data_IF_843547443049
#
_entry.id   IF_843547443049
#
_cell.length_a   1.000
_cell.length_b   1.000
_cell.length_c   1.000
_cell.angle_alpha   90.00
_cell.angle_beta   90.00
_cell.angle_gamma   90.00
#
_symmetry.space_group_name_H-M   'P 1'
#
loop_
_entity.id
_entity.type
_entity.pdbx_description
1 polymer ?
#
# COMPACT_ATOMS: atom_id res chain seq x y z
N UNK A 1 -15.04 18.33 -0.39
CA UNK A 1 -14.44 18.49 0.76
C UNK A 1 -14.26 17.32 2.17
N UNK A 2 -15.10 16.09 1.82
CA UNK A 2 -15.13 15.57 3.08
C UNK A 2 -14.08 13.91 3.07
N UNK A 3 -13.89 13.67 1.92
CA UNK A 3 -12.62 12.53 1.70
C UNK A 3 -11.66 12.45 2.61
N UNK A 4 -11.11 13.84 1.80
CA UNK A 4 -9.21 14.29 2.37
C UNK A 4 -9.30 14.19 3.73
N UNK A 5 -10.13 14.64 4.58
CA UNK A 5 -10.28 15.11 6.03
C UNK A 5 -10.32 13.24 6.55
N UNK A 6 -11.59 12.62 6.27
CA UNK A 6 -11.41 11.16 6.44
C UNK A 6 -10.09 10.61 6.74
N UNK A 7 -9.51 10.66 4.96
CA UNK A 7 -8.15 10.02 5.01
C UNK A 7 -7.20 10.48 6.02
N UNK A 8 -7.57 11.40 6.21
CA UNK A 8 -6.03 12.33 7.22
C UNK A 8 -6.62 11.63 8.59
N UNK A 9 -7.81 11.66 9.33
CA UNK A 9 -8.06 10.87 10.59
C UNK A 9 -7.44 9.61 10.28
N UNK A 10 -8.13 8.95 9.11
CA UNK A 10 -7.82 7.11 9.05
C UNK A 10 -6.31 6.97 9.42
N UNK A 11 -5.35 7.76 8.57
CA UNK A 11 -3.96 8.12 8.61
C UNK A 11 -3.04 8.06 10.17
N UNK A 12 -3.94 8.99 10.83
CA UNK A 12 -3.27 9.57 11.98
C UNK A 12 -3.52 8.38 12.67
N UNK A 13 -4.92 7.64 12.55
CA UNK A 13 -5.31 6.73 13.58
C UNK A 13 -4.46 5.12 13.22
N UNK A 14 -4.36 4.94 11.88
CA UNK A 14 -3.17 3.80 11.83
C UNK A 14 -2.36 3.97 12.28
N UNK A 15 -1.30 4.98 11.85
CA UNK A 15 -0.08 5.22 12.99
C UNK A 15 -0.28 5.11 14.33
N UNK A 16 -1.20 5.45 15.18
CA UNK A 16 -1.79 5.81 16.51
C UNK A 16 -1.68 4.46 17.00
N UNK A 17 -2.57 3.54 16.22
CA UNK A 17 -2.49 1.68 16.29
C UNK A 17 -1.31 1.27 16.01
N UNK A 18 -0.06 1.79 15.45
CA UNK A 18 1.16 1.07 15.20
C UNK A 18 1.77 1.79 16.48
N UNK A 19 1.73 2.97 17.03
CA UNK A 19 2.29 3.25 18.41
C UNK A 19 1.78 3.02 19.60
N UNK A 20 0.47 2.74 19.99
CA UNK A 20 -0.16 2.51 21.12
C UNK A 20 0.28 0.93 22.00
N UNK A 21 1.20 0.33 21.80
CA UNK A 21 1.72 -0.79 22.64
C UNK A 21 2.25 -0.69 23.55
N UNK A 22 2.71 0.75 24.47
CA UNK A 22 2.75 1.33 25.51
C UNK A 22 1.86 0.44 26.76
N UNK A 23 0.41 0.08 26.38
CA UNK A 23 -0.66 -0.19 27.11
C UNK A 23 -0.40 -1.47 28.01
N UNK A 24 0.30 -2.04 27.17
CA UNK A 24 0.59 -3.84 27.66
C UNK A 24 -0.95 -4.79 27.48
N UNK A 25 -2.02 -3.93 27.40
CA UNK A 25 -2.85 -5.16 26.84
C UNK A 25 -2.88 -5.64 25.60
N UNK A 26 -2.41 -6.66 25.54
CA UNK A 26 -2.86 -8.19 24.65
C UNK A 26 -1.88 -7.91 23.27
N UNK A 27 -0.75 -9.07 23.45
CA UNK A 27 -0.65 -9.97 22.47
C UNK A 27 -1.24 -10.50 21.11
N UNK A 28 -2.52 -9.60 20.67
CA UNK A 28 -3.49 -9.96 20.11
C UNK A 28 -2.95 -10.79 18.80
N UNK A 29 -3.82 -11.95 18.43
CA UNK A 29 -3.01 -12.43 17.31
C UNK A 29 -3.90 -11.88 15.82
N UNK A 30 -3.51 -10.65 15.90
CA UNK A 30 -4.14 -9.55 14.80
C UNK A 30 -3.38 -9.26 13.49
N UNK A 31 -3.35 -9.87 12.27
CA UNK A 31 -2.14 -9.31 11.67
C UNK A 31 -2.85 -7.87 10.82
N UNK A 32 -1.54 -6.84 11.08
CA UNK A 32 -1.71 -5.56 10.36
C UNK A 32 -1.68 -5.41 8.87
N UNK A 33 -2.93 -5.10 8.18
CA UNK A 33 -3.41 -5.26 6.43
C UNK A 33 -1.72 -4.13 5.74
N UNK A 34 -1.20 -3.29 6.62
CA UNK A 34 0.24 -2.82 6.37
C UNK A 34 1.15 -3.30 6.14
N UNK A 35 2.55 -2.53 5.71
CA UNK A 35 3.70 -3.30 6.53
C UNK A 35 4.05 -2.53 8.18
N UNK A 36 4.44 -3.27 8.97
CA UNK A 36 4.54 -2.63 10.02
C UNK A 36 5.93 -4.04 10.37
N UNK A 37 6.52 -3.32 11.40
CA UNK A 37 7.46 -4.43 12.07
C UNK A 37 6.91 -4.95 13.90
N UNK A 38 6.92 -5.89 13.82
CA UNK A 38 6.66 -6.78 15.19
C UNK A 38 7.59 -6.38 16.26
N UNK A 39 9.18 -6.30 15.71
CA UNK A 39 10.43 -6.14 16.49
C UNK A 39 10.04 -5.05 17.78
N UNK A 40 8.88 -4.01 16.98
CA UNK A 40 9.14 -2.85 17.83
C UNK A 40 8.78 -2.82 19.19
N UNK A 41 8.73 -2.49 19.99
CA UNK A 41 8.27 -2.72 21.68
C UNK A 41 7.01 -2.27 22.03
N UNK A 42 6.57 -1.03 20.99
CA UNK A 42 5.36 -0.48 21.04
C UNK A 42 4.35 -1.27 19.69
N UNK A 43 5.11 -2.26 19.34
CA UNK A 43 3.81 -3.03 18.50
C UNK A 43 2.73 -3.91 19.00
N UNK A 44 1.26 -3.57 18.98
CA UNK A 44 0.23 -4.66 19.46
C UNK A 44 0.04 -5.59 17.95
N UNK A 45 0.21 -5.53 17.09
CA UNK A 45 0.21 -6.44 15.71
C UNK A 45 0.96 -6.91 15.22
N UNK A 46 0.52 -8.44 14.70
CA UNK A 46 2.12 -9.08 13.40
C UNK A 46 2.11 -8.55 12.14
N UNK A 47 3.11 -8.77 12.12
CA UNK A 47 3.90 -7.92 10.38
C UNK A 47 3.25 -9.09 9.78
N UNK A 48 2.34 -8.95 8.45
CA UNK A 48 1.93 -9.95 7.46
C UNK A 48 3.32 -10.68 7.04
N UNK A 49 3.76 -10.06 6.55
CA UNK A 49 5.36 -10.62 5.51
C UNK A 49 6.25 -11.71 6.55
N UNK A 50 6.56 -10.67 7.60
CA UNK A 50 7.49 -11.78 8.95
C UNK A 50 6.73 -13.11 8.80
N UNK A 51 5.33 -12.86 9.01
CA UNK A 51 4.62 -14.20 9.93
C UNK A 51 4.53 -15.09 8.47
N UNK A 52 4.57 -14.55 7.16
CA UNK A 52 4.48 -15.79 6.04
C UNK A 52 5.83 -16.15 5.87
N UNK A 53 7.20 -15.38 5.88
CA UNK A 53 8.30 -16.38 5.84
C UNK A 53 8.83 -16.76 7.23
N UNK A 54 8.24 -16.78 8.40
CA UNK A 54 8.27 -17.60 9.50
C UNK A 54 7.64 -18.50 8.93
N UNK A 55 6.07 -19.00 8.78
CA UNK A 55 5.41 -20.15 8.23
C UNK A 55 5.88 -21.07 7.38
N UNK A 56 6.61 -20.16 6.47
CA UNK A 56 7.81 -20.94 4.93
C UNK A 56 8.88 -21.97 5.72
N UNK A 57 9.28 -21.03 6.28
CA UNK A 57 10.54 -21.56 6.97
C UNK A 57 10.05 -22.99 7.81
N UNK A 58 8.64 -22.88 8.61
CA UNK A 58 8.53 -24.18 9.57
C UNK A 58 7.94 -25.10 8.27
N UNK A 59 7.75 -24.83 7.19
CA UNK A 59 7.03 -25.96 6.27
C UNK A 59 5.31 -25.96 6.25
N UNK A 60 4.76 -25.12 7.59
CA UNK A 60 3.26 -25.44 8.09
C UNK A 60 2.59 -24.40 6.65
N UNK A 61 1.68 -24.64 6.81
CA UNK A 61 0.28 -24.13 5.91
C UNK A 61 -0.24 -22.75 6.59
N UNK A 62 -0.05 -21.86 6.22
CA UNK A 62 -0.63 -20.47 6.77
C UNK A 62 -1.83 -20.35 7.17
N UNK A 63 -3.06 -21.34 7.39
CA UNK A 63 -4.47 -21.30 6.87
C UNK A 63 -5.06 -19.89 7.52
N UNK A 64 -4.34 -19.47 8.67
CA UNK A 64 -4.92 -18.19 9.76
C UNK A 64 -4.17 -16.77 8.58
N UNK A 65 -2.96 -16.94 8.09
CA UNK A 65 -2.35 -15.93 7.22
C UNK A 65 -3.60 -15.45 6.37
N UNK A 66 -3.48 -16.86 5.54
CA UNK A 66 -4.53 -16.45 3.88
C UNK A 66 -5.60 -16.03 4.74
N UNK A 67 -6.29 -16.43 5.43
CA UNK A 67 -8.03 -16.45 5.79
C UNK A 67 -7.80 -14.80 5.94
N UNK A 68 -7.14 -14.38 6.49
CA UNK A 68 -6.82 -12.63 7.40
C UNK A 68 -6.65 -11.99 6.02
N UNK A 69 -5.56 -12.26 5.65
CA UNK A 69 -4.78 -11.31 4.10
C UNK A 69 -6.34 -11.40 2.91
N UNK A 70 -6.69 -12.49 2.75
CA UNK A 70 -8.06 -12.51 1.87
C UNK A 70 -9.15 -11.42 2.18
N UNK A 71 -9.75 -12.26 3.20
CA UNK A 71 -10.56 -10.84 4.32
C UNK A 71 -10.01 -9.68 4.24
N UNK A 72 -8.96 -9.01 4.56
CA UNK A 72 -8.72 -7.19 3.58
C UNK A 72 -8.83 -7.66 2.64
N UNK A 73 -7.86 -8.10 1.98
CA UNK A 73 -7.93 -8.19 0.27
C UNK A 73 -9.70 -7.70 0.02
N UNK A 74 -10.31 -8.34 0.32
CA UNK A 74 -12.16 -8.74 0.11
C UNK A 74 -12.65 -7.57 0.56
N UNK A 75 -12.14 -6.96 1.60
CA UNK A 75 -12.96 -5.56 2.39
C UNK A 75 -12.30 -4.16 1.61
N UNK A 76 -10.73 -3.97 1.69
CA UNK A 76 -10.41 -2.55 0.67
C UNK A 76 -9.39 -2.88 -0.43
N UNK A 77 -8.63 -4.51 -0.44
CA UNK A 77 -8.15 -4.57 -1.43
C UNK A 77 -6.66 -3.89 -1.31
N UNK A 78 -5.99 -2.59 -2.24
CA UNK A 78 -5.17 -2.06 -2.05
C UNK A 78 -5.56 -0.76 -1.15
N UNK A 79 -6.44 -0.59 -0.71
CA UNK A 79 -6.55 0.64 0.00
C UNK A 79 -6.52 0.86 1.23
N UNK A 80 -5.94 -0.46 1.83
CA UNK A 80 -5.39 -0.27 3.44
C UNK A 80 -3.97 0.38 3.29
N UNK A 81 -3.08 0.21 1.77
CA UNK A 81 -1.67 0.89 1.87
C UNK A 81 -2.29 2.46 1.53
N UNK A 82 -3.49 3.15 1.39
CA UNK A 82 -4.09 4.40 1.05
C UNK A 82 -4.19 5.43 2.20
N UNK A 83 -5.12 4.24 3.24
CA UNK A 83 -6.10 5.09 4.28
C UNK A 83 -5.03 4.33 5.45
N UNK A 84 -4.44 3.39 5.83
CA UNK A 84 -4.55 2.87 7.16
C UNK A 84 -2.40 2.33 7.45
N UNK A 85 -2.39 2.40 6.39
CA UNK A 85 -0.52 2.02 6.12
C UNK A 85 0.35 3.03 6.85
N UNK A 86 1.13 2.94 7.64
CA UNK A 86 2.22 4.45 8.49
C UNK A 86 3.12 4.41 7.63
N UNK A 87 3.74 3.07 6.51
CA UNK A 87 4.87 3.75 5.91
C UNK A 87 4.18 3.95 4.84
N UNK A 88 3.00 4.19 4.25
CA UNK A 88 2.40 4.54 3.21
C UNK A 88 2.10 6.09 3.19
N UNK A 89 1.87 6.83 4.43
CA UNK A 89 1.61 7.65 5.42
C UNK A 89 2.84 8.50 5.09
N UNK A 90 3.89 8.02 5.52
CA UNK A 90 5.38 8.57 5.39
C UNK A 90 5.50 9.06 4.24
N UNK A 91 5.39 8.10 2.78
CA UNK A 91 5.75 8.48 1.71
C UNK A 91 4.96 9.43 1.24
N UNK A 92 3.87 9.73 1.54
CA UNK A 92 2.78 10.84 1.50
C UNK A 92 3.06 11.88 1.72
N UNK A 93 4.22 12.02 3.09
CA UNK A 93 4.01 13.17 3.91
C UNK A 93 5.48 13.53 3.05
N UNK A 94 6.93 12.18 2.70
CA UNK A 94 8.21 13.04 2.50
C UNK A 94 7.98 13.33 0.63
N UNK A 95 7.50 12.45 0.04
CA UNK A 95 7.06 13.08 -1.38
C UNK A 95 6.51 14.80 -2.02
N UNK A 96 7.59 15.85 -1.79
CA UNK A 96 7.76 17.25 -2.03
C UNK A 96 7.69 17.71 -3.78
N UNK A 97 8.06 16.58 -4.25
CA UNK A 97 7.38 16.90 -6.07
C UNK A 97 6.49 15.42 -6.05
N UNK A 98 5.69 15.80 -6.54
CA UNK A 98 4.56 14.85 -7.45
C UNK A 98 5.28 14.14 -8.86
N UNK A 99 7.05 14.48 -8.89
CA UNK A 99 7.77 14.22 -10.26
C UNK A 99 6.86 12.89 -10.65
N UNK A 100 6.44 13.12 -12.18
CA UNK A 100 5.30 12.59 -12.18
C UNK A 100 5.65 11.14 -14.04
N UNK A 101 6.47 10.58 -13.21
CA UNK A 101 6.78 9.23 -13.61
C UNK A 101 5.97 8.49 -14.41
N UNK A 102 4.75 8.63 -15.45
CA UNK A 102 4.03 8.32 -16.02
C UNK A 102 4.68 6.52 -17.05
N UNK A 103 5.18 6.00 -16.10
CA UNK A 103 4.43 4.14 -16.43
C UNK A 103 5.37 3.35 -15.27
N UNK A 104 4.37 2.82 -14.49
CA UNK A 104 5.17 1.32 -13.40
C UNK A 104 4.93 0.49 -14.46
N UNK A 105 5.72 -0.30 -15.13
CA UNK A 105 5.78 -1.65 -15.16
C UNK A 105 5.57 -2.69 -13.89
N UNK A 106 4.51 -2.66 -13.67
CA UNK A 106 3.78 -3.67 -13.02
C UNK A 106 4.23 -4.43 -12.05
N UNK A 107 5.35 -5.59 -13.11
CA UNK A 107 5.79 -6.54 -12.81
C UNK A 107 7.41 -7.02 -12.01
N UNK A 108 7.73 -5.99 -11.28
CA UNK A 108 8.99 -5.85 -10.57
C UNK A 108 8.32 -6.31 -9.11
N UNK A 109 7.35 -5.71 -9.10
CA UNK A 109 6.91 -5.45 -7.19
C UNK A 109 6.50 -7.38 -7.13
N UNK A 110 6.13 -8.35 -7.92
CA UNK A 110 5.66 -9.09 -8.14
C UNK A 110 6.84 -10.38 -7.97
N UNK A 111 8.16 -9.86 -8.60
CA UNK A 111 9.46 -10.44 -9.04
C UNK A 111 10.08 -10.35 -7.23
N UNK A 112 9.92 -9.54 -6.79
CA UNK A 112 9.91 -8.71 -4.94
C UNK A 112 9.21 -9.55 -4.79
N UNK A 113 8.30 -10.47 -4.56
CA UNK A 113 7.38 -10.88 -4.04
C UNK A 113 8.06 -12.73 -3.69
N UNK A 114 8.18 -12.99 -5.19
CA UNK A 114 8.23 -14.41 -5.20
C UNK A 114 10.00 -14.26 -4.75
N UNK A 115 11.11 -13.16 -5.23
CA UNK A 115 11.92 -13.28 -4.52
C UNK A 115 12.08 -13.36 -3.31
N UNK A 116 11.26 -12.82 -2.28
CA UNK A 116 11.16 -12.50 -0.75
C UNK A 116 10.38 -14.26 -0.03
N UNK A 117 9.86 -14.85 -0.94
CA UNK A 117 9.10 -16.01 -0.85
C UNK A 117 10.93 -17.16 -0.60
N UNK A 118 10.91 -17.21 -2.55
CA UNK A 118 12.51 -18.10 -2.68
C UNK A 118 13.60 -18.03 -1.80
N UNK A 119 13.87 -16.48 -1.03
CA UNK A 119 14.94 -16.60 -0.49
C UNK A 119 14.73 -17.39 1.17
N UNK A 120 13.34 -16.39 1.54
CA UNK A 120 12.89 -17.40 2.72
C UNK A 120 13.42 -19.01 2.87
N UNK A 121 12.63 -19.83 2.20
CA UNK A 121 13.07 -20.83 1.96
C UNK A 121 14.03 -21.58 1.80
N UNK A 122 14.96 -20.85 0.67
CA UNK A 122 16.55 -21.22 0.57
C UNK A 122 17.28 -20.70 1.58
N UNK A 123 17.41 -19.79 2.47
CA UNK A 123 17.92 -19.78 3.46
C UNK A 123 17.50 -19.65 5.09
N UNK A 124 16.39 -20.59 4.97
CA UNK A 124 15.76 -20.59 5.96
C UNK A 124 15.52 -19.59 7.31
N UNK A 125 15.97 -18.26 6.84
CA UNK A 125 15.54 -17.12 7.05
C UNK A 125 14.63 -15.05 6.98
N UNK A 126 14.81 -15.23 8.27
CA UNK A 126 13.25 -13.98 7.45
C UNK A 126 13.98 -12.46 6.48
N UNK A 127 15.13 -13.02 5.53
CA UNK A 127 15.73 -12.16 4.86
C UNK A 127 15.17 -10.56 4.53
N UNK A 128 13.60 -10.70 4.60
CA UNK A 128 12.88 -9.25 3.95
C UNK A 128 12.73 -8.46 5.60
N UNK A 129 12.70 -9.05 6.71
CA UNK A 129 12.95 -8.39 7.83
C UNK A 129 14.29 -8.10 8.44
N UNK A 130 15.25 -8.50 7.53
CA UNK A 130 16.51 -7.83 7.70
C UNK A 130 16.74 -6.49 7.07
N UNK A 131 16.17 -6.19 5.41
CA UNK A 131 15.88 -5.52 4.88
C UNK A 131 15.30 -4.54 4.92
N UNK A 132 13.84 -4.46 6.01
CA UNK A 132 12.77 -3.89 5.68
C UNK A 132 13.45 -2.41 6.58
N UNK A 133 12.82 -1.45 6.30
CA UNK A 133 12.78 0.03 6.11
C UNK A 133 12.33 0.13 6.98
N UNK A 134 10.53 0.03 7.21
CA UNK A 134 9.74 -0.07 8.00
C UNK A 134 10.29 -0.59 9.31
N UNK A 135 11.49 -1.26 9.68
CA UNK A 135 11.92 -1.95 10.68
C UNK A 135 12.95 -1.19 11.42
N UNK A 136 13.68 -0.65 10.50
CA UNK A 136 14.49 0.84 10.81
C UNK A 136 14.08 1.85 11.72
N UNK A 137 12.95 2.40 11.21
CA UNK A 137 12.38 3.51 11.80
C UNK A 137 11.31 3.19 13.23
N UNK A 138 10.76 2.09 12.69
CA UNK A 138 9.86 1.76 13.94
C UNK A 138 10.66 0.95 14.98
N UNK A 139 11.53 0.41 14.97
CA UNK A 139 12.21 -0.59 15.81
C UNK A 139 14.26 -0.29 15.71
N UNK A 140 14.65 0.02 15.40
CA UNK A 140 16.24 0.19 15.35
C UNK A 140 16.44 1.35 15.76
N UNK A 141 15.79 2.80 15.44
CA UNK A 141 15.65 3.56 15.89
C UNK A 141 15.31 4.35 17.60
N UNK A 142 13.90 3.90 18.13
CA UNK A 142 14.01 4.04 19.25
C UNK A 142 14.49 2.65 20.31
N UNK A 143 15.01 1.65 20.21
CA UNK A 143 15.87 0.94 20.40
C UNK A 143 16.94 1.65 20.54
N UNK A 144 17.47 2.24 19.70
CA UNK A 144 19.19 3.16 19.56
C UNK A 144 18.85 4.19 20.88
N UNK A 145 17.26 5.08 21.05
CA UNK A 145 17.16 5.89 21.60
C UNK A 145 17.55 5.94 23.31
N UNK A 146 16.55 4.59 23.16
CA UNK A 146 16.27 3.86 24.31
C UNK A 146 17.63 3.32 25.46
N UNK A 147 19.14 3.49 24.28
CA UNK A 147 19.98 3.29 24.93
C UNK A 147 20.07 1.45 24.91
N UNK A 148 18.96 0.85 24.57
CA UNK A 148 18.96 -1.05 25.05
C UNK A 148 20.08 -1.63 23.47
N UNK A 149 20.07 -0.69 22.34
CA UNK A 149 20.80 -1.08 21.06
C UNK A 149 22.05 -0.44 20.65
N UNK A 150 22.66 -1.05 20.77
CA UNK A 150 24.21 -1.26 20.06
C UNK A 150 24.35 -1.15 18.23
N UNK A 151 25.43 -0.23 17.96
CA UNK A 151 25.65 -0.03 16.48
C UNK A 151 26.75 -0.74 15.96
N UNK A 152 25.80 -2.33 15.22
CA UNK A 152 26.46 -3.36 15.02
C UNK A 152 25.88 -3.59 13.43
N UNK A 153 26.74 -4.66 12.88
CA UNK A 153 26.40 -5.25 11.47
C UNK A 153 25.34 -5.19 10.92
N UNK A 154 24.37 -5.70 11.59
CA UNK A 154 22.66 -5.76 10.95
C UNK A 154 22.00 -4.15 11.02
N UNK A 155 22.90 -3.62 11.87
CA UNK A 155 21.60 -1.82 12.10
C UNK A 155 21.95 -1.01 11.27
N UNK A 156 23.48 -1.23 11.10
CA UNK A 156 24.54 -0.65 9.72
C UNK A 156 23.43 -0.80 8.39
N UNK A 157 23.25 -2.29 8.20
CA UNK A 157 22.29 -2.78 6.88
C UNK A 157 20.92 -1.81 6.77
N UNK A 158 20.44 -2.18 8.10
CA UNK A 158 19.28 -1.43 8.45
C UNK A 158 19.01 0.10 8.03
N UNK A 159 19.77 0.86 8.30
CA UNK A 159 20.28 2.09 8.31
C UNK A 159 20.48 2.45 6.40
N UNK A 160 20.78 1.26 5.91
CA UNK A 160 21.22 1.49 4.36
C UNK A 160 20.33 1.41 3.93
N UNK A 161 19.18 0.60 4.04
CA UNK A 161 18.75 0.15 3.47
C UNK A 161 17.32 0.92 3.54
N UNK A 162 16.86 1.53 4.63
CA UNK A 162 16.39 2.93 5.39
C UNK A 162 16.84 4.25 4.19
N UNK A 163 18.08 4.53 3.86
CA UNK A 163 18.55 5.98 3.40
C UNK A 163 18.19 5.42 2.03
N UNK A 164 18.54 4.39 1.10
CA UNK A 164 18.29 4.07 0.11
C UNK A 164 16.61 4.33 -0.36
N UNK A 165 15.90 3.99 0.58
CA UNK A 165 14.46 3.70 0.35
C UNK A 165 13.94 5.16 0.57
N UNK A 166 14.50 5.99 1.49
CA UNK A 166 13.86 7.29 1.78
C UNK A 166 14.17 8.33 0.59
N UNK A 167 15.72 8.55 -0.10
CA UNK A 167 16.06 8.83 -1.10
C UNK A 167 15.33 8.59 -2.08
N UNK A 168 14.64 7.06 -2.63
CA UNK A 168 13.77 6.80 -3.67
C UNK A 168 12.48 7.29 -3.31
N UNK A 169 11.75 7.75 -2.06
CA UNK A 169 10.31 7.95 -1.75
C UNK A 169 10.56 10.00 -2.08
N UNK A 170 11.46 10.70 -1.66
CA UNK A 170 11.77 11.80 -2.33
C UNK A 170 11.95 11.84 -3.81
N UNK A 171 12.41 11.25 -4.57
CA UNK A 171 12.55 11.53 -6.16
C UNK A 171 11.43 10.70 -6.82
N UNK A 172 10.89 9.76 -6.11
CA UNK A 172 9.59 8.90 -6.85
C UNK A 172 8.21 9.13 -5.81
N UNK A 173 7.61 9.72 -6.24
CA UNK A 173 6.13 9.42 -5.13
C UNK A 173 5.66 7.81 -4.98
N UNK A 174 5.56 7.41 -3.90
CA UNK A 174 5.06 5.93 -3.14
C UNK A 174 5.74 5.33 -3.66
N UNK A 175 7.09 5.42 -3.97
CA UNK A 175 8.45 4.49 -4.39
C UNK A 175 8.28 3.02 -4.16
N UNK A 176 7.92 2.88 -2.58
CA UNK A 176 8.00 1.90 -1.91
C UNK A 176 7.21 0.50 -2.33
N UNK A 177 5.97 1.10 -1.99
CA UNK A 177 4.80 0.97 -2.54
C UNK A 177 4.46 0.48 -3.98
N UNK A 178 4.89 0.97 -4.46
CA UNK A 178 5.24 0.49 -6.08
C UNK A 178 6.47 -0.37 -6.40
N UNK A 179 6.99 -0.35 -5.99
CA UNK A 179 8.27 -1.28 -6.76
C UNK A 179 8.78 -2.34 -5.50
N UNK A 180 8.93 -1.95 -4.47
CA UNK A 180 9.61 -3.06 -3.41
C UNK A 180 8.67 -3.59 -2.43
N UNK A 181 7.62 -3.26 -2.12
CA UNK A 181 6.39 -3.52 -1.09
C UNK A 181 6.14 -5.15 -1.34
N UNK A 182 6.64 -5.92 -1.09
CA UNK A 182 5.84 -7.37 -1.40
C UNK A 182 3.97 -7.70 -1.17
N UNK A 183 3.55 -6.81 0.35
CA UNK A 183 2.22 -6.72 0.78
C UNK A 183 1.53 -6.11 -0.22
N UNK A 184 2.26 -4.81 -0.43
CA UNK A 184 1.56 -4.19 -1.77
C UNK A 184 1.26 -5.08 -3.12
N UNK A 185 2.28 -5.83 -3.22
CA UNK A 185 1.76 -6.91 -4.57
C UNK A 185 0.48 -7.92 -4.35
N UNK A 186 0.66 -8.40 -3.11
CA UNK A 186 -0.18 -9.78 -2.57
C UNK A 186 -1.36 -8.59 -2.62
N UNK A 187 -1.99 -7.50 -2.19
CA UNK A 187 -3.09 -6.98 -2.21
C UNK A 187 -3.68 -5.75 -3.49
N UNK A 188 -2.71 -6.23 -3.73
CA UNK A 188 -2.72 -5.53 -5.73
C UNK A 188 -3.70 -6.56 -6.32
N UNK A 189 -3.61 -8.06 -6.19
CA UNK A 189 -4.28 -8.92 -6.93
C UNK A 189 -5.58 -9.52 -6.38
N UNK A 190 -6.41 -8.73 -5.07
CA UNK A 190 -7.45 -8.26 -4.57
C UNK A 190 -8.47 -7.29 -5.20
N UNK A 191 -7.56 -5.88 -6.10
CA UNK A 191 -7.86 -4.78 -5.80
C UNK A 191 -9.22 -4.97 -6.71
N UNK A 192 -9.58 -5.98 -7.75
CA UNK A 192 -10.62 -5.86 -8.77
C UNK A 192 -11.70 -6.86 -7.98
N UNK A 193 -11.73 -7.95 -7.24
CA UNK A 193 -12.73 -8.25 -6.32
C UNK A 193 -12.69 -7.14 -4.72
N UNK A 194 -12.45 -6.95 -4.61
CA UNK A 194 -12.74 -6.34 -3.27
C UNK A 194 -13.89 -5.22 -3.33
N UNK A 195 -14.62 -5.60 -2.00
CA UNK A 195 -15.55 -4.27 -1.88
C UNK A 195 -15.64 -2.44 -2.57
N UNK A 196 -14.60 -2.31 -1.62
CA UNK A 196 -14.02 -1.06 -2.02
C UNK A 196 -13.80 -0.58 -3.58
N UNK A 197 -14.92 -0.11 -4.72
CA UNK A 197 -14.01 0.16 -5.61
C UNK A 197 -14.56 1.29 -6.42
N UNK A 198 -13.65 2.13 -7.38
CA UNK A 198 -13.77 3.63 -7.98
C UNK A 198 -14.79 2.88 -9.38
N UNK A 199 -15.97 3.52 -9.27
CA UNK A 199 -16.90 3.91 -10.41
C UNK A 199 -16.98 5.03 -10.80
N UNK A 200 -17.11 4.93 -12.31
CA UNK A 200 -16.87 5.88 -13.55
C UNK A 200 -18.03 5.91 -14.45
N UNK A 201 -18.75 7.10 -14.11
CA UNK A 201 -19.65 7.53 -15.10
C UNK A 201 -19.22 7.75 -16.68
N UNK A 202 -19.09 7.15 -17.57
CA UNK A 202 -18.90 7.71 -18.67
C UNK A 202 -19.49 8.59 -19.26
N UNK A 203 -21.01 9.21 -18.84
CA UNK A 203 -21.91 9.96 -19.26
C UNK A 203 -21.53 11.20 -18.83
N UNK A 204 -21.29 11.35 -17.91
CA UNK A 204 -20.46 12.72 -17.35
C UNK A 204 -19.01 12.76 -17.30
N UNK A 205 -18.46 11.75 -18.17
CA UNK A 205 -16.94 12.36 -18.32
C UNK A 205 -16.58 12.41 -19.38
N UNK A 206 -15.49 13.92 -19.00
CA UNK A 206 -15.40 14.41 -20.03
C UNK A 206 -14.08 14.80 -20.77
N UNK A 207 -13.24 13.76 -19.98
CA UNK A 207 -11.58 13.57 -20.07
C UNK A 207 -10.80 14.43 -19.91
N UNK A 208 -10.86 15.65 -19.09
CA UNK A 208 -10.51 16.50 -18.45
C UNK A 208 -8.68 16.13 -18.20
N UNK A 209 -8.73 15.27 -17.52
CA UNK A 209 -7.32 14.79 -17.48
C UNK A 209 -6.78 15.17 -15.79
N UNK A 210 -7.59 15.86 -15.22
CA UNK A 210 -7.46 16.35 -13.54
C UNK A 210 -7.49 15.30 -12.70
N UNK A 211 -7.99 14.16 -12.65
CA UNK A 211 -8.14 12.83 -11.90
C UNK A 211 -6.78 12.53 -11.85
N UNK A 212 -5.78 12.40 -13.38
CA UNK A 212 -4.34 11.70 -13.16
C UNK A 212 -3.39 12.38 -12.14
N UNK A 213 -3.50 13.80 -12.59
CA UNK A 213 -2.87 14.87 -12.00
C UNK A 213 -2.62 14.66 -10.59
N UNK A 214 -4.06 14.45 -9.73
CA UNK A 214 -4.12 14.34 -8.48
C UNK A 214 -3.94 13.32 -7.94
N UNK A 215 -3.62 11.82 -8.94
CA UNK A 215 -3.38 11.02 -8.44
C UNK A 215 -1.57 10.42 -7.96
N UNK A 216 -1.85 10.19 -6.72
CA UNK A 216 -0.67 9.87 -6.52
C UNK A 216 0.22 8.46 -6.55
N UNK A 217 -0.66 7.81 -7.71
CA UNK A 217 0.56 6.83 -8.23
C UNK A 217 0.14 6.95 -10.00
N UNK A 218 -0.14 8.52 -10.25
CA UNK A 218 -0.32 8.63 -11.25
C UNK A 218 -1.05 7.62 -12.98
N UNK A 219 -2.07 6.80 -12.13
CA UNK A 219 -2.90 6.63 -12.54
C UNK A 219 -3.98 6.73 -13.68
N UNK A 220 -4.74 6.89 -14.74
CA UNK A 220 -5.49 7.45 -15.34
C UNK A 220 -7.15 6.81 -15.16
N UNK A 221 -7.84 7.06 -14.21
CA UNK A 221 -9.15 6.41 -14.26
C UNK A 221 -10.37 6.89 -15.16
N UNK A 222 -10.05 8.13 -15.74
CA UNK A 222 -11.02 7.96 -17.23
C UNK A 222 -10.39 6.96 -18.36
N UNK A 223 -9.00 6.47 -18.45
CA UNK A 223 -9.30 5.24 -18.95
C UNK A 223 -9.49 3.78 -18.59
N UNK A 224 -8.54 3.68 -17.02
CA UNK A 224 -8.71 2.43 -16.50
C UNK A 224 -9.26 2.38 -14.92
N UNK A 225 -10.56 2.66 -14.67
CA UNK A 225 -10.93 2.94 -13.14
C UNK A 225 -10.41 1.52 -12.04
N UNK A 226 -10.19 0.71 -12.99
CA UNK A 226 -9.73 -0.72 -12.06
C UNK A 226 -8.67 -1.60 -12.27
N UNK A 227 -7.42 -0.65 -12.01
CA UNK A 227 -6.35 -0.58 -12.34
C UNK A 227 -6.13 -1.59 -11.03
N UNK A 228 -5.14 -2.35 -11.17
CA UNK A 228 -4.62 -3.43 -9.74
C UNK A 228 -3.96 -2.41 -8.89
N UNK A 229 -3.31 -1.24 -9.35
CA UNK A 229 -2.56 -0.96 -8.26
C UNK A 229 -2.84 0.22 -8.28
N UNK A 230 -4.25 0.58 -8.25
CA UNK A 230 -4.86 1.91 -7.41
C UNK A 230 -5.25 1.49 -6.18
N UNK A 231 -4.78 2.46 -5.37
CA UNK A 231 -5.04 2.71 -3.79
C UNK A 231 -6.07 2.90 -3.10
N UNK A 232 -6.85 3.01 -3.80
CA UNK A 232 -8.33 3.30 -3.86
C UNK A 232 -8.53 4.96 -2.84
N UNK A 233 -7.52 6.07 -3.03
CA UNK A 233 -7.15 6.44 -1.73
C UNK A 233 -8.11 8.15 -2.22
N UNK A 234 -9.30 7.82 -3.10
CA UNK A 234 -10.48 9.17 -3.27
C UNK A 234 -9.54 10.54 -3.61
N UNK A 235 -8.91 10.61 -3.95
CA UNK A 235 -7.91 11.46 -4.25
C UNK A 235 -8.88 12.40 -5.89
N UNK A 236 -8.88 11.26 -6.78
CA UNK A 236 -9.49 11.81 -8.07
C UNK A 236 -11.06 12.17 -7.90
N UNK A 237 -11.26 11.24 -7.06
CA UNK A 237 -12.73 11.89 -6.93
C UNK A 237 -13.18 12.99 -6.17
N UNK A 238 -11.69 13.62 -5.20
CA UNK A 238 -12.04 14.94 -4.64
C UNK A 238 -11.87 15.79 -5.65
N UNK A 239 -11.41 16.15 -6.56
CA UNK A 239 -11.02 17.06 -7.51
C UNK A 239 -11.98 17.30 -9.31
N UNK A 240 -12.25 15.88 -8.71
CA UNK A 240 -13.85 15.55 -10.27
C UNK A 240 -14.96 16.88 -9.72
N UNK A 241 -14.96 18.30 -10.78
CA UNK A 241 -15.70 18.55 -10.93
C UNK A 241 -17.29 18.65 -11.31
N UNK A 242 -17.45 16.82 -12.21
CA UNK A 242 -18.44 16.85 -12.85
C UNK A 242 -19.00 15.66 -12.03
N UNK A 243 -18.42 15.12 -11.00
CA UNK A 243 -18.51 13.87 -9.89
C UNK A 243 -18.87 12.56 -11.07
N UNK A 244 -17.96 12.44 -11.30
CA UNK A 244 -17.98 11.72 -13.17
C UNK A 244 -17.79 9.84 -12.01
N UNK A 245 -16.59 10.47 -11.52
CA UNK A 245 -15.56 9.49 -10.31
C UNK A 245 -16.38 9.41 -8.81
N UNK A 246 -16.84 7.63 -8.35
CA UNK A 246 -17.32 8.16 -7.06
C UNK A 246 -16.55 6.77 -7.05
N UNK A 247 -16.06 6.84 -5.34
CA UNK A 247 -15.81 5.62 -4.56
C UNK A 247 -17.21 4.86 -3.42
N UNK A 248 -17.55 3.77 -4.13
CA UNK A 248 -18.40 2.76 -3.78
C UNK A 248 -17.57 1.82 -3.20
N UNK A 249 -18.71 1.24 -1.92
CA UNK A 249 -18.37 0.78 -1.17
C UNK A 249 -20.03 -0.77 -1.37
N UNK A 250 -19.63 -1.59 -2.60
CA UNK A 250 -20.60 -2.73 -2.75
C UNK A 250 -19.57 -4.13 -3.47
N UNK A 251 -20.78 -5.49 -2.76
CA UNK A 251 -20.10 -6.58 -3.74
C UNK A 251 -20.27 -6.21 -5.59
N UNK A 252 -18.50 -6.18 -5.51
CA UNK A 252 -18.42 -5.69 -6.97
C UNK A 252 -18.61 -7.52 -7.82
N UNK A 253 -19.65 -7.36 -8.53
CA UNK A 253 -19.32 -8.85 -9.29
C UNK A 253 -18.25 -8.04 -10.47
N UNK A 254 -17.46 -9.39 -10.89
CA UNK A 254 -16.23 -9.42 -11.34
C UNK A 254 -17.00 -9.46 -12.98
N UNK A 255 -16.45 -8.10 -13.25
CA UNK A 255 -16.74 -8.07 -14.81
C UNK A 255 -15.83 -8.22 -15.80
N UNK A 256 -16.16 -9.64 -16.39
CA UNK A 256 -15.86 -10.23 -17.23
C UNK A 256 -15.38 -9.05 -18.36
N UNK A 257 -13.99 -9.24 -19.08
CA UNK A 257 -13.19 -8.43 -19.66
C UNK A 257 -14.29 -7.54 -20.77
N UNK A 258 -15.25 -6.59 -20.39
CA UNK A 258 -15.61 -5.68 -21.95
C UNK A 258 -14.24 -4.81 -22.75
N UNK A 259 -14.31 -5.85 -23.61
CA UNK A 259 -13.29 -4.41 -24.57
C UNK A 259 -13.42 -3.27 -24.32
N UNK A 260 -12.56 -2.40 -24.44
CA UNK A 260 -12.39 -1.10 -24.47
C UNK A 260 -13.48 -0.73 -25.03
N UNK A 261 -14.43 0.19 -23.75
CA UNK A 261 -15.70 0.94 -24.38
C UNK A 261 -14.68 2.30 -25.25
N UNK A 262 -14.86 2.64 -26.40
CA UNK A 262 -14.44 3.35 -27.60
C UNK A 262 -15.99 4.29 -27.38
N UNK A 263 -15.72 5.08 -26.20
CA UNK A 263 -17.08 6.13 -26.23
C UNK A 263 -16.37 7.52 -27.26
N UNK A 264 -17.16 7.45 -28.10
CA UNK A 264 -16.73 8.34 -29.50
C UNK A 264 -16.60 10.22 -28.42
N UNK A 265 -15.22 10.64 -29.22
CA UNK A 265 -15.04 12.34 -29.09
C UNK A 265 -16.06 12.87 -29.27
N UNK A 266 -17.06 13.70 -28.22
CA UNK A 266 -18.00 14.97 -28.56
C UNK A 266 -17.17 16.08 -29.03
N UNK A 267 -16.97 16.27 -30.07
CA UNK A 267 -16.54 17.59 -30.62
C UNK A 267 -17.31 18.37 -30.39
N UNK A 268 -16.37 19.86 -29.81
CA UNK A 268 -17.12 20.98 -29.60
C UNK A 268 -18.07 20.96 -30.85
N UNK A 269 -19.42 21.51 -30.84
CA UNK A 269 -20.18 22.34 -31.89
C UNK A 269 -19.84 23.66 -31.05
N UNK A 270 -18.66 24.62 -31.75
CA UNK A 270 -18.80 25.74 -31.40
C UNK A 270 -19.39 26.81 -32.73
N UNK A 271 -20.52 26.60 -32.58
CA UNK A 271 -21.29 27.95 -33.30
C UNK A 271 -22.17 28.61 -32.59
#
# INVERSE_FOLDING_TARGET
>A
MRLSLMRRISQGFGLLLGLFGFTGIGMTHIIFPGLHCYACPLSVTICPIGLMQNLVIYGTVPYFWIGTIVAYGLVLGRGFCGWFCPFGTLNDLLSFNKARIVKSFSYKKHAVLVGTIVAAWAFADTMFCKICPAASIEASIPYLFLGVAHVNKPFIIHMISLGVVLIGMVLIARFWCRYLCPMGAILSLFNRVSFLHLKLDSNRCARCTVCTDACPLGLKPYEDYDDHNCIKCGECTSVCSLDALTLSFSPQMPRLSKKKAHVPYLSRMDT
#
